data_IF_911379854576
#
_entry.id   IF_911379854576
#
_cell.length_a   1.000
_cell.length_b   1.000
_cell.length_c   1.000
_cell.angle_alpha   90.00
_cell.angle_beta   90.00
_cell.angle_gamma   90.00
#
_symmetry.space_group_name_H-M   'P 1'
#
loop_
_entity.id
_entity.type
_entity.pdbx_description
1 polymer ?
#
# COMPACT_ATOMS: atom_id res chain seq x y z
N UNK A 1 9.41 26.88 -8.81
CA UNK A 1 8.76 28.32 -7.11
C UNK A 1 8.26 26.62 -6.34
N UNK A 2 8.70 25.99 -5.24
CA UNK A 2 7.64 25.83 -4.30
C UNK A 2 7.25 26.55 -3.78
N UNK A 3 5.40 26.17 -3.12
CA UNK A 3 4.82 26.91 -2.63
C UNK A 3 5.12 27.50 -0.93
N UNK A 4 4.73 28.47 -0.39
CA UNK A 4 5.25 28.80 0.55
C UNK A 4 4.60 27.78 1.75
N UNK A 5 3.37 26.74 1.26
CA UNK A 5 2.82 25.87 2.24
C UNK A 5 3.76 24.99 1.90
N UNK A 6 4.48 24.51 1.19
CA UNK A 6 5.36 23.08 1.13
C UNK A 6 6.58 23.31 1.77
N UNK A 7 6.92 24.75 1.90
CA UNK A 7 7.83 24.97 2.82
C UNK A 7 7.68 24.56 4.35
N UNK A 8 7.29 25.27 4.97
CA UNK A 8 6.13 24.62 6.30
C UNK A 8 5.91 22.95 6.34
N UNK A 9 5.87 22.32 5.15
CA UNK A 9 5.41 21.03 5.16
C UNK A 9 6.95 20.24 4.95
N UNK A 10 7.67 20.60 4.46
CA UNK A 10 9.25 20.42 4.24
C UNK A 10 9.68 20.32 5.57
N UNK A 11 9.47 21.25 6.66
CA UNK A 11 9.68 21.77 7.19
C UNK A 11 9.44 20.81 8.64
N UNK A 12 8.10 20.17 8.59
CA UNK A 12 7.48 19.57 9.41
C UNK A 12 7.85 18.20 9.09
N UNK A 13 8.18 17.54 7.73
CA UNK A 13 8.80 16.36 7.71
C UNK A 13 10.15 16.36 8.14
N UNK A 14 10.74 17.49 8.00
CA UNK A 14 12.22 16.89 8.43
C UNK A 14 12.44 16.96 10.27
N UNK A 15 11.39 17.78 10.47
CA UNK A 15 10.97 17.49 12.20
C UNK A 15 10.62 16.33 12.40
N UNK A 16 9.87 15.67 11.34
CA UNK A 16 9.56 13.96 12.00
C UNK A 16 10.63 13.01 12.09
N UNK A 17 11.46 13.26 10.91
CA UNK A 17 12.51 12.91 10.48
C UNK A 17 14.19 12.64 11.65
N UNK A 18 13.67 13.62 12.01
CA UNK A 18 14.78 14.01 13.13
C UNK A 18 14.62 13.61 14.29
N UNK A 19 13.13 13.24 14.35
CA UNK A 19 12.28 12.98 15.41
C UNK A 19 12.45 13.79 16.61
N UNK A 20 12.15 14.76 16.19
CA UNK A 20 12.23 16.73 17.02
C UNK A 20 10.68 17.44 16.66
N UNK A 21 9.62 16.48 16.35
CA UNK A 21 8.43 17.44 16.04
C UNK A 21 8.20 16.83 17.49
N UNK A 22 7.27 18.58 17.80
CA UNK A 22 6.22 18.47 18.96
C UNK A 22 5.59 17.49 19.53
N UNK A 23 5.26 16.46 20.43
CA UNK A 23 4.68 15.52 20.93
C UNK A 23 3.75 15.88 21.85
N UNK A 24 2.01 15.10 22.13
CA UNK A 24 1.57 14.99 23.03
C UNK A 24 1.81 13.67 23.99
N UNK A 25 0.74 13.28 24.75
CA UNK A 25 1.02 12.12 25.62
C UNK A 25 2.02 10.97 24.55
N UNK A 26 3.03 10.11 25.05
CA UNK A 26 2.64 8.57 24.41
C UNK A 26 3.69 8.56 23.38
N UNK A 27 3.96 10.09 23.11
CA UNK A 27 5.17 10.05 21.78
C UNK A 27 4.48 10.62 20.77
N UNK A 28 3.24 11.22 20.44
CA UNK A 28 1.93 11.02 19.61
C UNK A 28 2.06 12.71 19.09
N UNK A 29 2.90 12.64 17.77
CA UNK A 29 2.60 13.82 17.40
C UNK A 29 1.34 14.17 16.69
N UNK A 30 1.34 15.25 16.56
CA UNK A 30 -0.22 15.91 15.70
C UNK A 30 0.51 16.34 14.35
N UNK A 31 -1.15 16.04 13.74
CA UNK A 31 -0.38 16.03 12.23
C UNK A 31 -1.43 17.19 11.31
N UNK A 32 -0.93 17.77 10.83
CA UNK A 32 -1.87 18.92 10.44
C UNK A 32 -3.23 18.44 9.60
N UNK A 33 -3.75 19.70 10.21
CA UNK A 33 -5.80 19.16 10.04
C UNK A 33 -6.40 19.15 8.46
N UNK A 34 -5.45 19.83 7.41
CA UNK A 34 -5.50 19.69 5.90
C UNK A 34 -5.11 18.48 5.43
N UNK A 35 -4.43 17.31 5.75
CA UNK A 35 -4.04 16.00 5.57
C UNK A 35 -5.17 14.62 6.47
N UNK A 36 -5.67 15.28 7.30
CA UNK A 36 -6.69 14.63 8.60
C UNK A 36 -7.76 14.69 7.89
N UNK A 37 -8.60 12.66 7.62
CA UNK A 37 -9.98 12.74 7.38
C UNK A 37 -9.92 12.29 8.97
N UNK A 38 -11.18 12.91 9.58
CA UNK A 38 -11.76 12.60 10.97
C UNK A 38 -12.16 11.16 11.08
N UNK A 39 -11.87 10.21 11.79
CA UNK A 39 -12.08 8.93 12.06
C UNK A 39 -13.76 9.00 12.31
N UNK A 40 -14.64 9.00 11.86
CA UNK A 40 -16.27 8.78 12.10
C UNK A 40 -16.63 7.12 12.34
N UNK A 41 -15.84 6.30 12.12
CA UNK A 41 -16.54 4.59 12.05
C UNK A 41 -16.27 4.51 10.49
N UNK A 42 -16.78 3.39 10.15
CA UNK A 42 -15.79 2.40 8.99
C UNK A 42 -16.22 3.68 7.37
N UNK A 43 -17.19 4.41 7.73
CA UNK A 43 -17.79 5.20 6.17
C UNK A 43 -16.32 6.00 5.77
N UNK A 44 -15.33 6.48 6.87
CA UNK A 44 -14.30 7.06 6.73
C UNK A 44 -13.14 6.59 5.90
N UNK A 45 -12.89 5.18 5.62
CA UNK A 45 -12.15 4.75 4.82
C UNK A 45 -12.56 4.52 3.12
N UNK A 46 -14.25 4.70 3.01
CA UNK A 46 -14.49 4.93 1.94
C UNK A 46 -14.39 6.48 1.57
N UNK A 47 -14.68 7.30 2.47
CA UNK A 47 -13.65 8.94 2.27
C UNK A 47 -12.84 9.11 1.88
N UNK A 48 -11.97 8.24 2.66
CA UNK A 48 -10.20 8.10 2.36
C UNK A 48 -10.11 7.64 0.83
N UNK A 49 -10.57 6.54 0.58
CA UNK A 49 -10.45 5.58 -1.10
C UNK A 49 -11.14 6.93 -2.11
N UNK A 50 -11.77 7.97 -1.43
CA UNK A 50 -12.60 8.47 -2.65
C UNK A 50 -11.78 10.02 -2.85
N UNK A 51 -11.32 10.11 -1.97
CA UNK A 51 -10.14 11.29 -1.66
C UNK A 51 -9.10 11.17 -2.75
N UNK A 52 -8.42 10.01 -2.36
CA UNK A 52 -7.08 9.44 -3.34
C UNK A 52 -7.51 8.77 -4.94
N UNK A 53 -8.73 8.07 -4.92
CA UNK A 53 -9.27 7.87 -6.10
C UNK A 53 -10.38 8.57 -6.69
N UNK A 54 -10.52 9.55 -7.15
CA UNK A 54 -11.87 10.77 -6.88
C UNK A 54 -12.26 9.89 -8.37
N UNK A 55 -13.59 9.97 -8.48
CA UNK A 55 -14.51 9.11 -9.83
C UNK A 55 -13.60 7.99 -10.38
N UNK A 56 -13.55 6.74 -9.72
CA UNK A 56 -12.74 5.97 -9.82
C UNK A 56 -13.59 4.86 -10.85
N UNK A 57 -15.09 5.01 -11.05
CA UNK A 57 -15.68 4.64 -11.96
C UNK A 57 -15.30 4.78 -13.29
N UNK A 58 -14.91 6.28 -13.65
CA UNK A 58 -14.76 6.71 -15.27
C UNK A 58 -13.30 6.47 -15.45
N UNK A 59 -12.38 6.42 -14.44
CA UNK A 59 -10.91 6.22 -14.40
C UNK A 59 -10.52 5.29 -14.31
N UNK A 60 -11.07 3.72 -14.12
CA UNK A 60 -10.63 2.58 -14.24
C UNK A 60 -9.62 1.82 -14.81
N UNK A 61 -9.91 2.42 -16.40
CA UNK A 61 -9.12 2.16 -17.55
C UNK A 61 -7.89 2.83 -18.13
N UNK A 62 -7.47 3.85 -16.59
CA UNK A 62 -6.57 5.19 -17.22
C UNK A 62 -5.46 5.21 -16.32
N UNK A 63 -4.27 4.30 -17.33
CA UNK A 63 -3.11 4.16 -16.71
C UNK A 63 -2.79 5.07 -15.97
N UNK A 64 -2.55 6.31 -16.35
CA UNK A 64 -2.13 7.54 -15.40
C UNK A 64 -2.48 7.59 -14.20
N UNK A 65 -3.50 7.62 -14.48
CA UNK A 65 -4.57 7.86 -13.19
C UNK A 65 -4.11 7.21 -12.36
N UNK A 66 -4.08 5.66 -12.04
CA UNK A 66 -3.97 4.27 -11.62
C UNK A 66 -2.39 4.71 -11.19
N UNK A 67 -1.69 5.06 -11.67
CA UNK A 67 0.27 4.96 -11.46
C UNK A 67 0.13 5.72 -10.49
N UNK A 68 -0.49 7.13 -10.49
CA UNK A 68 0.06 7.77 -9.42
C UNK A 68 -0.73 8.04 -7.96
N UNK A 69 -1.02 6.94 -7.67
CA UNK A 69 -2.02 7.00 -6.74
C UNK A 69 -1.98 5.71 -5.82
N UNK A 70 -1.74 5.65 -4.66
CA UNK A 70 -2.04 4.48 -3.88
C UNK A 70 -2.32 4.78 -2.09
N UNK A 71 -2.70 3.80 -1.63
CA UNK A 71 -3.38 3.70 -0.15
C UNK A 71 -1.71 2.96 0.45
N UNK A 72 -1.65 3.56 1.51
CA UNK A 72 -0.48 2.96 2.70
C UNK A 72 -0.78 2.75 3.97
N UNK A 73 -0.68 1.54 4.38
CA UNK A 73 -0.89 1.02 5.58
C UNK A 73 0.42 0.25 6.22
N UNK A 74 0.58 -0.04 7.73
CA UNK A 74 1.68 -0.53 8.35
C UNK A 74 1.84 -2.15 8.16
N UNK A 75 0.59 -3.00 7.52
CA UNK A 75 0.50 -4.37 7.62
C UNK A 75 0.19 -4.86 6.43
N UNK A 76 -0.07 -5.66 5.86
CA UNK A 76 -0.64 -6.48 4.95
C UNK A 76 -2.13 -6.74 4.99
N UNK A 77 -2.60 -7.10 6.05
CA UNK A 77 -3.62 -7.57 6.26
C UNK A 77 -4.51 -6.42 6.21
N UNK A 78 -3.76 -5.07 6.48
CA UNK A 78 -5.26 -4.11 6.17
C UNK A 78 -5.14 -3.61 4.42
N UNK A 79 -3.53 -3.84 4.16
CA UNK A 79 -3.81 -3.87 2.59
C UNK A 79 -4.88 -4.75 1.39
N UNK A 80 -4.63 -5.91 2.13
CA UNK A 80 -5.73 -6.69 1.63
C UNK A 80 -7.04 -6.35 1.73
N UNK A 81 -7.73 -5.97 2.88
CA UNK A 81 -9.04 -5.25 2.83
C UNK A 81 -8.90 -3.94 2.08
N UNK A 82 -8.26 -3.26 1.88
CA UNK A 82 -7.96 -1.90 1.08
C UNK A 82 -8.30 -2.28 -0.47
N UNK A 83 -7.46 -3.06 -0.63
CA UNK A 83 -7.54 -3.67 -2.50
C UNK A 83 -9.02 -4.56 -2.47
N UNK A 84 -9.39 -5.28 -1.35
CA UNK A 84 -10.94 -5.80 -1.51
C UNK A 84 -12.28 -4.61 -1.71
N UNK A 85 -12.24 -3.21 -1.34
CA UNK A 85 -13.26 -2.25 -0.87
C UNK A 85 -12.69 -1.45 -2.12
N UNK A 86 -11.43 -1.34 -3.06
CA UNK A 86 -11.32 -0.49 -3.85
C UNK A 86 -11.92 -1.47 -4.96
N UNK A 87 -10.90 -2.83 -5.66
CA UNK A 87 -11.55 -3.51 -6.68
C UNK A 87 -12.92 -4.05 -7.21
N UNK A 88 -14.11 -3.78 -5.46
CA UNK A 88 -15.40 -4.20 -6.06
C UNK A 88 -15.94 -2.98 -6.38
N UNK A 89 -15.56 -1.49 -6.25
CA UNK A 89 -16.00 -0.41 -7.31
C UNK A 89 -15.04 -0.56 -8.84
N UNK A 90 -14.55 -1.19 -8.81
CA UNK A 90 -14.33 -1.40 -10.52
C UNK A 90 -15.24 -1.45 -11.49
N UNK A 91 -15.51 -0.78 -12.99
CA UNK A 91 -16.78 -1.05 -13.89
C UNK A 91 -16.47 -2.33 -14.48
N UNK A 92 -17.44 -3.63 -14.36
CA UNK A 92 -16.99 -4.80 -15.35
C UNK A 92 -17.21 -5.73 -14.11
N UNK A 93 -17.14 -7.35 -14.70
CA UNK A 93 -17.27 -8.87 -13.86
C UNK A 93 -15.86 -8.51 -13.22
N UNK A 94 -15.95 -9.43 -12.04
CA UNK A 94 -15.40 -9.82 -10.90
C UNK A 94 -14.40 -11.23 -11.53
N UNK A 95 -13.14 -11.09 -12.04
CA UNK A 95 -12.10 -12.27 -12.33
C UNK A 95 -11.89 -13.14 -11.42
N UNK A 96 -12.07 -13.88 -11.37
CA UNK A 96 -11.09 -14.56 -9.86
C UNK A 96 -9.66 -15.68 -10.55
N UNK A 97 -8.28 -15.44 -10.44
CA UNK A 97 -7.52 -16.20 -10.80
C UNK A 97 -6.98 -17.10 -9.89
N UNK A 98 -7.65 -18.76 -10.19
CA UNK A 98 -7.38 -19.92 -9.26
C UNK A 98 -5.74 -19.94 -9.69
N UNK A 99 -5.34 -20.80 -8.60
CA UNK A 99 -3.78 -21.23 -8.17
C UNK A 99 -4.18 -23.06 -8.90
N UNK A 100 -3.32 -23.92 -9.18
CA UNK A 100 -3.04 -24.62 -9.25
C UNK A 100 -2.35 -25.64 -8.46
N UNK A 101 -2.71 -26.49 -7.88
CA UNK A 101 -1.66 -27.27 -7.08
C UNK A 101 -1.05 -28.98 -8.02
N UNK A 102 -0.16 -29.27 -8.01
CA UNK A 102 0.51 -30.33 -8.78
C UNK A 102 0.93 -31.30 -7.65
N UNK A 103 1.70 -33.29 -7.59
CA UNK A 103 2.66 -33.53 -7.37
C UNK A 103 3.68 -34.11 -7.41
N UNK A 104 4.93 -33.98 -7.73
CA UNK A 104 6.26 -34.00 -8.29
C UNK A 104 6.00 -35.05 -8.78
N UNK A 105 5.30 -36.70 -8.11
CA UNK A 105 5.40 -37.40 -8.65
C UNK A 105 4.41 -38.57 -9.15
N UNK A 106 3.15 -37.32 -9.37
CA UNK A 106 1.70 -38.34 -9.94
C UNK A 106 1.70 -38.59 -11.78
N UNK A 107 2.53 -39.89 -11.51
CA UNK A 107 2.67 -40.61 -13.06
C UNK A 107 0.99 -41.51 -13.50
N UNK A 108 0.17 -40.20 -13.19
CA UNK A 108 -0.90 -40.74 -13.45
C UNK A 108 -1.86 -40.15 -14.77
N UNK A 109 -1.27 -38.71 -14.57
CA UNK A 109 -1.72 -37.69 -15.66
C UNK A 109 -3.25 -37.27 -15.60
N UNK A 110 -4.05 -37.15 -14.53
CA UNK A 110 -4.96 -37.35 -14.06
C UNK A 110 -5.58 -35.98 -14.41
N UNK A 111 -4.71 -35.20 -14.54
CA UNK A 111 -5.13 -33.68 -14.95
C UNK A 111 -5.08 -33.12 -16.24
N UNK A 112 -5.53 -33.76 -17.18
CA UNK A 112 -4.67 -32.80 -19.11
C UNK A 112 -4.62 -31.31 -18.48
N UNK A 113 -3.54 -31.03 -19.05
CA UNK A 113 -2.45 -29.47 -19.10
C UNK A 113 -3.68 -28.82 -19.56
N UNK A 114 -3.99 -29.17 -20.68
CA UNK A 114 -4.58 -28.07 -22.19
C UNK A 114 -5.78 -27.62 -22.12
N UNK A 115 -6.52 -27.23 -21.23
CA UNK A 115 -7.47 -26.04 -21.13
C UNK A 115 -7.58 -25.23 -19.78
N UNK A 116 -7.29 -23.86 -19.85
CA UNK A 116 -7.62 -22.68 -18.72
C UNK A 116 -6.64 -21.41 -19.19
N UNK A 117 -5.75 -21.33 -20.08
CA UNK A 117 -4.82 -20.44 -19.62
C UNK A 117 -4.92 -19.75 -20.81
N UNK A 118 -5.94 -18.32 -21.11
CA UNK A 118 -5.91 -17.41 -21.81
C UNK A 118 -5.59 -16.14 -20.62
N UNK A 119 -4.98 -15.93 -20.16
CA UNK A 119 -5.11 -14.31 -19.86
C UNK A 119 -4.61 -13.79 -21.13
N UNK A 120 -5.46 -12.48 -21.38
CA UNK A 120 -4.87 -11.55 -22.39
C UNK A 120 -3.93 -10.80 -22.50
N UNK A 121 -2.73 -10.59 -23.26
CA UNK A 121 -1.69 -9.38 -23.24
C UNK A 121 -1.88 -8.51 -22.40
N UNK A 122 -1.32 -8.40 -20.69
CA UNK A 122 -1.17 -7.46 -19.82
C UNK A 122 0.18 -6.29 -20.71
N UNK A 123 -0.62 -5.31 -20.26
CA UNK A 123 0.49 -3.88 -21.13
C UNK A 123 1.00 -3.62 -19.53
N UNK A 124 2.75 -3.25 -19.77
CA UNK A 124 3.34 -2.65 -18.57
C UNK A 124 3.04 -1.51 -18.59
N UNK A 125 2.54 -0.36 -17.08
CA UNK A 125 1.91 0.81 -17.23
C UNK A 125 3.26 1.82 -17.26
N UNK A 126 3.64 1.07 -16.39
CA UNK A 126 5.08 1.83 -15.43
C UNK A 126 6.84 1.20 -16.10
N UNK A 127 7.45 1.96 -15.52
CA UNK A 127 8.59 1.68 -15.97
C UNK A 127 9.48 1.65 -16.77
N UNK A 128 10.95 1.34 -16.86
CA UNK A 128 11.49 0.69 -18.35
C UNK A 128 11.37 0.08 -19.32
N UNK A 129 10.05 -0.61 -18.54
CA UNK A 129 9.74 -1.61 -19.95
C UNK A 129 7.51 -1.12 -19.80
N UNK A 130 7.22 0.09 -19.79
CA UNK A 130 6.51 0.71 -20.34
C UNK A 130 5.59 0.74 -21.45
N UNK A 131 4.43 0.32 -21.96
CA UNK A 131 3.95 0.02 -23.08
C UNK A 131 3.97 -1.26 -23.76
N UNK A 132 4.93 -2.42 -23.14
CA UNK A 132 5.11 -3.64 -23.64
C UNK A 132 3.66 -4.21 -23.04
N UNK A 133 3.00 -5.30 -24.11
CA UNK A 133 2.59 -6.17 -24.11
C UNK A 133 3.29 -7.20 -23.64
N UNK A 134 2.78 -8.43 -22.45
CA UNK A 134 3.57 -9.04 -21.68
C UNK A 134 2.29 -10.56 -21.51
N UNK A 135 2.77 -11.51 -21.66
CA UNK A 135 2.08 -12.53 -21.31
C UNK A 135 2.57 -13.31 -19.66
N UNK A 136 1.68 -13.26 -19.02
CA UNK A 136 2.18 -13.57 -17.29
C UNK A 136 1.93 -15.27 -17.44
N UNK A 137 2.65 -16.01 -17.20
CA UNK A 137 2.87 -17.23 -17.13
C UNK A 137 2.76 -17.44 -15.72
N UNK A 138 2.17 -18.49 -15.40
CA UNK A 138 1.95 -19.03 -14.03
C UNK A 138 3.84 -19.79 -13.58
N UNK A 139 4.14 -19.58 -12.40
CA UNK A 139 5.29 -19.46 -11.76
C UNK A 139 4.77 -21.15 -11.07
N UNK A 140 5.62 -21.76 -10.88
CA UNK A 140 5.81 -23.08 -9.55
C UNK A 140 6.22 -22.45 -8.35
N UNK A 141 5.97 -22.72 -7.30
CA UNK A 141 6.50 -22.69 -6.40
C UNK A 141 6.24 -24.01 -5.42
N UNK A 142 7.55 -24.82 -5.29
CA UNK A 142 7.80 -26.02 -4.64
C UNK A 142 7.53 -25.56 -2.72
N UNK A 143 6.74 -26.50 -2.54
CA UNK A 143 6.57 -26.51 -1.09
C UNK A 143 7.55 -27.70 -0.55
N UNK A 144 9.02 -27.16 -0.24
CA UNK A 144 10.12 -28.31 0.30
C UNK A 144 10.06 -27.93 1.53
N UNK A 145 9.96 -26.77 2.46
CA UNK A 145 10.33 -26.43 3.66
C UNK A 145 9.63 -26.45 4.65
N UNK A 146 9.25 -27.30 6.07
CA UNK A 146 8.42 -27.42 6.95
C UNK A 146 7.04 -27.52 6.72
N UNK A 147 6.47 -28.28 6.02
CA UNK A 147 5.45 -29.22 6.24
C UNK A 147 5.71 -30.55 5.80
N UNK A 148 5.50 -31.42 6.56
CA UNK A 148 5.18 -33.08 6.91
C UNK A 148 4.75 -33.60 5.67
N UNK A 149 4.88 -33.44 4.81
CA UNK A 149 3.97 -33.90 3.74
C UNK A 149 4.88 -35.18 3.45
N UNK A 150 4.79 -35.83 2.67
CA UNK A 150 5.18 -37.63 2.31
C UNK A 150 5.03 -37.04 1.41
N UNK A 151 5.05 -36.04 0.28
CA UNK A 151 5.21 -36.04 -1.23
C UNK A 151 5.66 -33.99 -1.35
N UNK A 152 6.53 -33.84 -2.54
CA UNK A 152 6.78 -32.44 -2.62
C UNK A 152 5.16 -31.89 -3.57
N UNK A 153 5.11 -30.73 -3.00
CA UNK A 153 3.67 -30.20 -3.35
C UNK A 153 4.09 -29.03 -4.26
N UNK A 154 3.54 -28.65 -5.62
CA UNK A 154 3.96 -27.92 -6.24
C UNK A 154 3.07 -27.12 -6.69
N UNK A 155 2.92 -25.89 -6.38
CA UNK A 155 1.88 -24.49 -6.50
C UNK A 155 2.10 -23.65 -7.87
N UNK A 156 1.29 -23.71 -8.55
CA UNK A 156 1.40 -23.13 -9.99
C UNK A 156 0.62 -21.60 -10.01
N UNK A 157 0.91 -20.60 -9.50
CA UNK A 157 0.24 -19.21 -9.25
C UNK A 157 0.54 -18.12 -10.29
N UNK A 158 -0.27 -17.13 -10.76
CA UNK A 158 0.05 -16.15 -11.73
C UNK A 158 0.99 -14.83 -10.36
N UNK A 159 2.52 -14.52 -11.00
CA UNK A 159 2.51 -13.57 -10.39
C UNK A 159 2.67 -12.07 -10.19
N UNK A 160 0.85 -12.21 -9.93
CA UNK A 160 0.99 -11.10 -9.51
C UNK A 160 0.19 -10.70 -8.41
N UNK A 161 -0.37 -9.14 -7.82
CA UNK A 161 -0.77 -9.21 -6.80
C UNK A 161 -1.83 -7.40 -7.38
N UNK A 162 -2.83 -7.15 -6.33
CA UNK A 162 -3.73 -6.02 -6.54
C UNK A 162 -2.82 -5.02 -5.82
N UNK A 163 -2.50 -3.83 -6.39
CA UNK A 163 -1.40 -2.95 -5.88
C UNK A 163 -2.35 -1.37 -5.85
N UNK A 164 -3.19 -1.27 -5.38
CA UNK A 164 -4.46 0.35 -5.16
C UNK A 164 -3.33 0.55 -3.81
N UNK A 165 -3.61 -0.37 -3.07
CA UNK A 165 -2.87 0.15 -1.80
C UNK A 165 -1.51 -1.00 -1.55
N UNK A 166 -0.36 -0.45 -0.49
CA UNK A 166 0.95 -1.20 -0.59
C UNK A 166 1.05 -1.16 1.70
N UNK A 167 2.16 -2.17 1.11
CA UNK A 167 2.63 -1.83 3.31
C UNK A 167 3.40 -0.23 2.84
N UNK A 168 3.57 0.66 3.55
CA UNK A 168 4.89 1.36 4.05
C UNK A 168 5.86 0.97 3.33
N UNK A 169 6.07 -0.60 3.87
CA UNK A 169 7.61 -0.83 3.65
C UNK A 169 7.72 -1.29 2.51
N UNK A 170 6.74 -1.64 1.65
CA UNK A 170 7.00 -2.16 0.29
C UNK A 170 6.91 -0.67 -0.78
N UNK A 171 6.13 0.20 -0.54
CA UNK A 171 6.51 1.76 -1.01
C UNK A 171 7.77 1.97 -1.30
N UNK A 172 8.47 1.61 -0.16
CA UNK A 172 10.16 2.35 0.36
C UNK A 172 10.89 2.38 -0.98
N UNK A 173 11.59 3.77 -1.13
CA UNK A 173 12.05 4.11 -2.66
C UNK A 173 11.00 4.47 -3.88
N UNK A 174 9.49 4.40 -3.79
CA UNK A 174 8.92 4.41 -4.50
C UNK A 174 8.13 5.78 -4.57
N UNK A 175 7.90 6.67 -5.82
CA UNK A 175 7.77 7.94 -6.22
C UNK A 175 6.59 8.36 -6.48
N UNK A 176 4.94 8.10 -5.55
CA UNK A 176 3.65 8.15 -6.20
C UNK A 176 2.96 9.62 -5.21
N UNK A 177 2.75 10.65 -6.32
CA UNK A 177 2.04 11.67 -6.21
C UNK A 177 0.94 11.89 -5.36
N UNK A 178 -0.42 10.97 -5.50
CA UNK A 178 -1.43 11.13 -4.39
C UNK A 178 -1.39 9.92 -3.70
N UNK A 179 -1.56 10.06 -1.89
CA UNK A 179 -1.12 9.44 -1.17
C UNK A 179 -2.47 9.17 -0.15
N UNK A 180 -3.09 8.09 -0.07
CA UNK A 180 -3.91 8.01 1.13
C UNK A 180 -3.01 6.97 2.36
N UNK A 181 -2.91 7.54 3.73
CA UNK A 181 -2.66 6.91 4.66
C UNK A 181 -3.47 6.08 5.66
N UNK A 182 -3.20 5.31 5.53
CA UNK A 182 -4.90 4.64 6.37
C UNK A 182 -3.71 3.66 7.71
N UNK A 183 -4.04 4.20 9.27
CA UNK A 183 -3.47 3.86 10.37
C UNK A 183 -4.89 3.34 11.13
N UNK A 184 -5.05 2.44 11.49
CA UNK A 184 -5.82 1.04 12.14
C UNK A 184 -5.39 1.13 13.24
N UNK A 185 -4.28 0.71 13.41
CA UNK A 185 -3.25 1.14 14.58
C UNK A 185 -1.53 2.44 14.38
N UNK A 186 -0.76 2.74 15.24
CA UNK A 186 -0.15 3.75 14.78
C UNK A 186 1.20 2.70 13.99
N UNK A 187 1.89 3.20 13.64
CA UNK A 187 3.22 2.61 12.99
C UNK A 187 3.68 2.19 14.32
N UNK A 188 4.87 1.21 13.78
CA UNK A 188 5.28 0.50 14.68
C UNK A 188 7.04 0.40 14.58
N UNK A 189 7.25 0.51 13.74
CA UNK A 189 8.52 0.30 13.33
C UNK A 189 9.64 2.21 12.79
N UNK A 190 10.58 2.28 12.97
CA UNK A 190 11.74 3.23 12.87
C UNK A 190 11.36 3.99 11.42
N UNK A 191 11.32 5.02 11.30
CA UNK A 191 10.99 5.90 10.36
C UNK A 191 10.07 5.99 9.25
N UNK A 192 9.02 4.80 9.45
CA UNK A 192 7.47 4.41 8.81
C UNK A 192 7.27 5.65 8.29
N UNK A 193 6.50 6.62 9.46
CA UNK A 193 5.80 7.90 8.86
C UNK A 193 6.57 8.83 8.35
N UNK A 194 8.01 8.92 8.96
CA UNK A 194 8.61 9.58 7.83
C UNK A 194 8.75 9.43 6.35
N UNK A 195 9.40 7.75 6.42
CA UNK A 195 9.34 7.18 4.61
C UNK A 195 8.16 7.25 3.83
N UNK A 196 7.16 7.74 4.62
CA UNK A 196 5.51 7.93 3.70
C UNK A 196 5.61 9.32 3.85
N UNK A 197 5.33 10.27 4.35
CA UNK A 197 5.30 11.79 4.19
C UNK A 197 6.49 12.46 3.34
N UNK A 198 8.09 11.52 3.74
CA UNK A 198 8.70 12.19 2.39
C UNK A 198 9.22 12.25 1.47
N UNK A 199 7.96 11.66 0.20
CA UNK A 199 7.62 10.93 -1.16
C UNK A 199 7.27 11.95 -1.67
N UNK A 200 7.83 12.74 -1.88
CA UNK A 200 7.48 14.27 -3.46
C UNK A 200 6.01 14.30 -3.20
N UNK A 201 5.21 14.36 -1.45
CA UNK A 201 3.98 15.04 -1.76
C UNK A 201 3.66 16.02 -1.41
N UNK A 202 2.75 16.54 -1.72
CA UNK A 202 2.35 18.04 -1.05
C UNK A 202 1.42 17.56 -0.06
N UNK A 203 1.55 18.44 1.19
CA UNK A 203 -0.08 18.91 1.65
C UNK A 203 -0.81 18.29 1.46
N UNK A 204 -1.13 18.66 0.26
CA UNK A 204 -2.90 18.84 -0.77
C UNK A 204 -3.04 17.14 -1.05
N UNK A 205 -2.05 16.76 -1.30
CA UNK A 205 -1.94 15.27 -1.76
C UNK A 205 -1.97 14.28 -1.07
N UNK A 206 -1.45 14.60 -0.06
CA UNK A 206 -1.81 13.66 1.06
C UNK A 206 -2.87 13.73 1.96
N UNK A 207 -3.83 12.41 2.11
CA UNK A 207 -4.66 12.22 3.38
C UNK A 207 -4.02 11.23 4.68
N UNK A 208 -4.47 11.73 5.69
CA UNK A 208 -4.64 10.84 6.61
C UNK A 208 -5.55 10.01 7.59
N UNK A 209 -6.23 9.06 7.69
CA UNK A 209 -6.72 8.18 8.64
C UNK A 209 -6.08 7.64 9.52
N UNK A 210 -6.10 7.95 10.71
CA UNK A 210 -5.93 6.92 12.16
C UNK A 210 -7.31 7.07 12.94
N UNK A 211 -7.53 5.83 13.21
CA UNK A 211 -8.49 4.84 13.62
C UNK A 211 -8.13 5.43 15.30
N UNK A 212 -6.75 5.51 15.85
CA UNK A 212 -6.72 5.34 16.83
C UNK A 212 -5.80 7.08 17.03
N UNK A 213 -6.34 7.83 16.75
CA UNK A 213 -5.33 9.44 16.47
C UNK A 213 -6.21 10.35 17.64
N UNK A 214 -7.14 9.93 17.98
CA UNK A 214 -8.17 10.92 19.26
C UNK A 214 -7.34 11.26 20.76
N UNK A 215 -7.02 11.40 21.16
CA UNK A 215 -6.65 12.23 22.34
C UNK A 215 -7.63 12.73 23.37
N UNK A 216 -7.79 12.18 24.73
CA UNK A 216 -9.21 12.52 25.22
C UNK A 216 -8.47 14.15 26.05
N UNK A 217 -9.21 15.56 25.55
CA UNK A 217 -8.69 16.57 26.14
C UNK A 217 -7.57 17.64 24.99
N UNK A 218 -7.26 16.54 24.35
CA UNK A 218 -6.60 17.54 22.97
C UNK A 218 -6.71 17.42 22.16
N UNK A 219 -6.98 18.85 21.11
CA UNK A 219 -7.69 19.17 19.89
C UNK A 219 -6.84 18.57 18.77
N UNK A 220 -7.75 17.88 17.67
CA UNK A 220 -6.58 17.32 16.76
C UNK A 220 -6.31 15.41 16.49
N UNK A 221 -5.89 15.41 15.65
CA UNK A 221 -5.66 13.56 15.42
C UNK A 221 -3.96 13.73 15.64
N UNK A 222 -3.31 12.90 16.32
CA UNK A 222 -2.06 12.30 16.93
C UNK A 222 -1.95 10.96 15.83
N UNK A 223 -0.88 10.97 15.83
CA UNK A 223 -0.19 9.21 15.72
C UNK A 223 1.46 9.36 16.33
N UNK A 224 2.25 8.00 16.22
CA UNK A 224 3.55 8.09 17.01
C UNK A 224 4.01 8.12 15.67
N UNK A 225 5.42 8.92 16.13
CA UNK A 225 6.55 9.11 15.07
C UNK A 225 7.82 8.09 15.92
N UNK A 226 8.13 7.30 15.63
CA UNK A 226 9.22 6.42 15.97
C UNK A 226 10.29 6.97 15.32
N UNK A 227 11.20 7.31 16.44
CA UNK A 227 12.96 7.92 15.68
C UNK A 227 13.79 7.07 16.48
N UNK A 228 14.60 5.75 16.05
CA UNK A 228 15.61 5.47 16.94
C UNK A 228 16.90 6.27 16.59
N UNK A 229 17.54 7.22 17.25
CA UNK A 229 18.09 8.69 17.71
C UNK A 229 20.13 7.77 17.48
N UNK A 230 20.04 6.15 17.72
CA UNK A 230 21.17 5.38 17.86
C UNK A 230 21.64 5.41 15.87
N UNK A 231 20.67 5.12 15.40
CA UNK A 231 20.55 5.04 13.52
C UNK A 231 20.77 6.08 13.23
N UNK A 232 20.81 7.44 13.96
CA UNK A 232 21.25 8.81 13.05
C UNK A 232 22.55 9.22 13.68
N UNK A 233 23.30 8.39 14.71
CA UNK A 233 24.38 8.90 15.26
C UNK A 233 25.67 8.06 14.51
N UNK A 234 25.44 7.16 13.95
CA UNK A 234 26.38 6.15 13.33
C UNK A 234 26.77 6.47 12.12
N UNK A 235 26.59 8.06 11.21
CA UNK A 235 27.29 8.37 10.11
C UNK A 235 27.76 9.96 10.07
N UNK A 236 28.75 9.95 11.54
CA UNK A 236 29.39 11.21 11.79
C UNK A 236 31.02 10.53 11.74
#
# INVERSE_FOLDING_TARGET
MRSINDQQFSEYIRRIGDGIEPFAKDDLIKVPSSMVIPWEGDHSIAQLIEQVFPDLQNHAYNARYMVDRALLTPINEDVDKLNEKIITQFPGEEQKLYSFDEVEDDTQHLYQQDFLNSISPGEILTGQYAGTRVFLPRIPLKITENVHLPFVMIRRQFPIRLSFALTINKAQGQTIPNIGIYLPDHVFSHGQLYVVLSRRVSQSTTKLLVQKGTIPGEEGVHTKNIVYKEILLHSS
#
